data_IF_686177466997
#
_entry.id   IF_686177466997
#
_cell.length_a   1.000
_cell.length_b   1.000
_cell.length_c   1.000
_cell.angle_alpha   90.00
_cell.angle_beta   90.00
_cell.angle_gamma   90.00
#
_symmetry.space_group_name_H-M   'P 1'
#
loop_
_entity.id
_entity.type
_entity.pdbx_description
1 polymer ?
#
# COMPACT_ATOMS: atom_id res chain seq x y z
N UNK A 1 5.53 -19.02 -1.95
CA UNK A 1 6.31 -18.00 -2.79
C UNK A 1 5.76 -16.92 -1.52
N UNK A 2 6.95 -15.99 -1.38
CA UNK A 2 6.73 -15.31 -0.15
C UNK A 2 6.37 -13.69 -0.29
N UNK A 3 6.15 -13.26 0.79
CA UNK A 3 5.66 -11.76 1.27
C UNK A 3 7.22 -11.02 1.43
N UNK A 4 7.89 -11.61 1.45
CA UNK A 4 9.26 -10.74 1.53
C UNK A 4 9.44 -9.41 0.57
N UNK A 5 9.31 -10.05 -0.54
CA UNK A 5 9.32 -8.93 -1.57
C UNK A 5 8.04 -7.64 -1.69
N UNK A 6 6.90 -8.19 -1.20
CA UNK A 6 6.26 -6.98 -1.23
C UNK A 6 6.69 -6.21 0.23
N UNK A 7 6.96 -6.89 1.31
CA UNK A 7 7.51 -5.75 2.29
C UNK A 7 8.37 -5.42 2.18
N UNK A 8 9.66 -5.88 1.26
CA UNK A 8 10.80 -4.76 0.93
C UNK A 8 10.14 -3.66 0.16
N UNK A 9 9.55 -3.74 -1.38
CA UNK A 9 9.06 -2.30 -1.55
C UNK A 9 8.10 -1.97 -0.72
N UNK A 10 7.35 -2.39 0.17
CA UNK A 10 6.68 -1.17 0.96
C UNK A 10 7.16 -0.46 1.56
N UNK A 11 7.85 -0.57 2.18
CA UNK A 11 9.32 0.04 2.86
C UNK A 11 10.18 0.62 2.17
N UNK A 12 10.69 0.54 1.46
CA UNK A 12 11.20 1.58 0.67
C UNK A 12 10.28 2.82 -0.13
N UNK A 13 8.81 2.56 -0.22
CA UNK A 13 7.94 3.44 -0.31
C UNK A 13 7.55 4.22 0.59
N UNK A 14 7.90 3.84 1.99
CA UNK A 14 7.65 4.14 3.12
C UNK A 14 5.98 4.32 3.50
N UNK A 15 5.64 3.21 3.35
CA UNK A 15 4.73 2.41 3.18
C UNK A 15 4.50 1.59 4.17
N UNK A 16 2.93 0.98 4.72
CA UNK A 16 3.21 -0.60 5.32
C UNK A 16 2.32 -1.31 4.62
N UNK A 17 2.40 -3.00 5.39
CA UNK A 17 1.60 -4.04 5.09
C UNK A 17 0.99 -4.36 5.84
N UNK A 18 -0.43 -4.98 6.03
CA UNK A 18 -0.76 -5.85 7.29
C UNK A 18 -1.54 -6.85 6.51
N UNK A 19 -1.98 -8.33 7.17
CA UNK A 19 -2.40 -9.32 7.17
C UNK A 19 -3.54 -9.23 8.11
N UNK A 20 -4.46 -9.69 7.89
CA UNK A 20 -6.05 -10.18 8.45
C UNK A 20 -6.61 -11.53 7.57
N UNK A 21 -6.40 -12.62 8.36
CA UNK A 21 -6.88 -14.44 8.12
C UNK A 21 -7.68 -14.38 8.84
N UNK A 22 -8.98 -15.03 7.88
CA UNK A 22 -9.56 -15.77 9.25
C UNK A 22 -9.86 -17.36 7.92
N UNK A 23 -9.96 -18.34 9.08
CA UNK A 23 -10.33 -19.60 8.97
C UNK A 23 -11.58 -19.90 8.19
N UNK A 24 -11.41 -20.56 6.72
CA UNK A 24 -12.28 -20.70 5.53
C UNK A 24 -12.83 -19.41 5.00
N UNK A 25 -12.34 -18.36 5.40
CA UNK A 25 -12.22 -17.28 4.27
C UNK A 25 -10.94 -16.43 3.39
N UNK A 26 -10.07 -16.97 4.02
CA UNK A 26 -9.06 -16.46 3.32
C UNK A 26 -8.45 -15.49 4.19
N UNK A 27 -7.31 -14.97 3.34
CA UNK A 27 -6.29 -13.53 4.04
C UNK A 27 -6.56 -12.42 2.79
N UNK A 28 -7.17 -11.27 3.60
CA UNK A 28 -6.50 -9.61 3.17
C UNK A 28 -5.68 -9.38 3.41
N UNK A 29 -4.63 -8.91 2.91
CA UNK A 29 -3.50 -8.22 2.71
C UNK A 29 -3.57 -6.76 2.53
N UNK A 30 -3.35 -5.95 3.07
CA UNK A 30 -3.83 -4.31 2.74
C UNK A 30 -2.61 -3.41 2.98
N UNK A 31 -2.11 -2.81 2.31
CA UNK A 31 -0.79 -2.19 1.71
C UNK A 31 -1.11 -0.45 1.83
N UNK A 32 -0.38 0.30 2.16
CA UNK A 32 -1.03 1.60 2.71
C UNK A 32 0.73 2.69 2.38
N UNK A 33 0.51 3.13 1.23
CA UNK A 33 1.51 3.84 0.64
C UNK A 33 1.63 5.62 0.69
N UNK A 34 2.09 6.26 1.15
CA UNK A 34 2.43 7.66 1.50
C UNK A 34 2.33 8.05 -0.24
N UNK A 35 1.19 9.02 -0.63
CA UNK A 35 1.28 9.29 -2.00
C UNK A 35 1.22 11.07 -1.82
N UNK A 36 1.64 11.67 -2.78
CA UNK A 36 1.34 13.04 -2.58
C UNK A 36 0.01 13.15 -4.04
N UNK A 37 -1.22 13.94 -3.58
CA UNK A 37 -2.25 14.71 -4.30
C UNK A 37 -1.41 15.58 -5.44
N UNK A 38 -1.94 14.97 -6.71
CA UNK A 38 -1.81 16.01 -7.36
C UNK A 38 -1.64 17.01 -7.37
N UNK A 39 -1.01 18.18 -7.35
CA UNK A 39 -2.00 19.21 -6.99
C UNK A 39 -2.29 19.70 -8.07
N UNK A 40 -4.11 19.82 -8.30
CA UNK A 40 -4.96 20.29 -9.43
C UNK A 40 -4.59 22.03 -10.09
N UNK A 41 -3.68 22.47 -10.84
CA UNK A 41 -3.30 22.96 -11.63
C UNK A 41 -4.30 24.31 -11.95
N UNK A 42 -4.72 24.82 -10.91
CA UNK A 42 -5.64 25.71 -11.35
C UNK A 42 -5.42 27.33 -12.83
N UNK A 43 -5.65 26.43 -13.72
CA UNK A 43 -5.34 27.37 -14.49
C UNK A 43 -6.58 28.78 -14.76
N UNK A 44 -6.32 29.67 -14.31
CA UNK A 44 -6.23 30.79 -14.60
C UNK A 44 -5.66 31.86 -14.41
N UNK A 45 -5.42 32.52 -15.77
CA UNK A 45 -5.76 33.13 -16.73
C UNK A 45 -6.23 34.41 -15.75
#
# INVERSE_FOLDING_TARGET
>A
MDLHIVKRFTEMLSGSVDVESKVGKGSTFTVRIPYETPQRRGNRQ
#
